data_IF_530547574670
#
_entry.id   IF_530547574670
#
_cell.length_a   1.000
_cell.length_b   1.000
_cell.length_c   1.000
_cell.angle_alpha   90.00
_cell.angle_beta   90.00
_cell.angle_gamma   90.00
#
_symmetry.space_group_name_H-M   'P 1'
#
loop_
_entity.id
_entity.type
_entity.pdbx_description
1 polymer ?
#
# COMPACT_ATOMS: atom_id res chain seq x y z
N UNK A 1 -25.74 -23.98 33.85
CA UNK A 1 -24.77 -23.09 32.92
C UNK A 1 -25.19 -22.33 32.02
N UNK A 2 -25.76 -21.91 31.57
CA UNK A 2 -26.93 -21.97 29.62
C UNK A 2 -26.93 -20.74 29.40
N UNK A 3 -26.60 -19.99 30.57
CA UNK A 3 -26.94 -18.13 30.09
C UNK A 3 -25.29 -17.39 29.19
N UNK A 4 -24.42 -17.96 29.79
CA UNK A 4 -22.66 -17.40 29.39
C UNK A 4 -22.95 -17.82 27.97
N UNK A 5 -23.32 -18.88 27.74
CA UNK A 5 -22.61 -19.13 25.64
C UNK A 5 -23.98 -18.61 24.97
N UNK A 6 -24.83 -18.54 25.70
CA UNK A 6 -26.36 -17.40 24.27
C UNK A 6 -25.34 -15.96 24.87
N UNK A 7 -25.35 -15.47 25.67
CA UNK A 7 -24.67 -14.18 25.66
C UNK A 7 -23.50 -13.87 24.81
N UNK A 8 -22.21 -15.12 24.76
CA UNK A 8 -21.21 -14.92 23.71
C UNK A 8 -21.57 -14.77 22.46
N UNK A 9 -22.46 -15.79 21.92
CA UNK A 9 -23.34 -15.87 20.98
C UNK A 9 -24.07 -14.63 19.95
N UNK A 10 -24.93 -14.09 21.04
CA UNK A 10 -25.02 -13.02 20.87
C UNK A 10 -24.25 -11.72 20.68
N UNK A 11 -22.84 -11.72 20.77
CA UNK A 11 -22.68 -10.83 21.32
C UNK A 11 -21.53 -10.87 20.07
N UNK A 12 -21.10 -12.38 19.57
CA UNK A 12 -20.57 -12.68 18.26
C UNK A 12 -21.25 -12.12 16.78
N UNK A 13 -22.34 -12.42 16.82
CA UNK A 13 -23.00 -12.55 16.12
C UNK A 13 -23.43 -10.90 15.55
N UNK A 14 -23.95 -10.08 16.53
CA UNK A 14 -24.18 -8.72 16.75
C UNK A 14 -22.13 -8.01 15.95
N UNK A 15 -21.13 -8.21 16.53
CA UNK A 15 -20.27 -7.53 15.84
C UNK A 15 -19.80 -8.40 14.56
N UNK A 16 -20.30 -9.81 13.81
CA UNK A 16 -20.26 -10.03 12.74
C UNK A 16 -22.10 -9.24 11.74
N UNK A 17 -22.88 -8.56 12.39
CA UNK A 17 -23.60 -7.83 11.72
C UNK A 17 -22.63 -6.14 11.40
N UNK A 18 -22.23 -5.54 12.62
CA UNK A 18 -21.59 -4.42 12.33
C UNK A 18 -20.81 -4.61 11.29
N UNK A 19 -19.49 -5.27 11.69
CA UNK A 19 -18.90 -5.69 10.88
C UNK A 19 -19.16 -5.58 9.09
N UNK A 20 -20.74 -6.17 9.09
CA UNK A 20 -20.95 -6.71 7.45
C UNK A 20 -21.85 -5.27 7.14
N UNK A 21 -21.91 -4.41 8.06
CA UNK A 21 -23.23 -3.37 7.64
C UNK A 21 -21.59 -1.98 7.20
N UNK A 22 -20.76 -1.97 7.72
CA UNK A 22 -19.83 -1.48 7.60
C UNK A 22 -19.51 -1.34 6.18
N UNK A 23 -19.38 -2.79 5.42
CA UNK A 23 -19.08 -3.10 3.80
C UNK A 23 -20.78 -2.80 3.44
N UNK A 24 -21.80 -2.04 4.01
CA UNK A 24 -23.02 -1.22 3.30
C UNK A 24 -22.96 -0.11 3.27
N UNK A 25 -22.20 0.12 3.08
CA UNK A 25 -21.78 2.30 2.81
C UNK A 25 -20.93 2.04 1.97
N UNK A 26 -21.23 2.67 1.07
CA UNK A 26 -20.28 3.09 -0.55
C UNK A 26 -19.90 1.78 -1.03
N UNK A 27 -20.20 1.19 -1.68
CA UNK A 27 -19.90 0.77 -2.94
C UNK A 27 -19.84 1.45 -3.79
N UNK A 28 -18.66 2.15 -3.80
CA UNK A 28 -18.47 3.07 -4.82
C UNK A 28 -18.27 2.18 -5.92
N UNK A 29 -19.38 1.76 -6.88
CA UNK A 29 -19.33 1.25 -8.37
C UNK A 29 -18.27 2.60 -8.93
N UNK A 30 -16.96 2.07 -8.70
CA UNK A 30 -16.06 2.96 -9.60
C UNK A 30 -16.42 1.95 -10.88
N UNK A 31 -17.35 2.67 -11.79
CA UNK A 31 -17.11 2.39 -12.89
C UNK A 31 -16.15 1.72 -13.55
N UNK A 32 -16.45 0.64 -13.55
CA UNK A 32 -15.19 -0.64 -14.20
C UNK A 32 -15.20 -0.55 -15.78
N UNK A 33 -14.74 1.03 -16.12
CA UNK A 33 -14.35 1.53 -17.32
C UNK A 33 -13.00 0.64 -16.98
N UNK A 34 -13.16 -0.71 -17.36
CA UNK A 34 -11.46 -1.27 -18.18
C UNK A 34 -11.10 -0.45 -19.21
N UNK A 35 -10.26 -0.06 -18.64
CA UNK A 35 -9.29 1.17 -19.46
C UNK A 35 -8.59 -0.01 -20.24
N UNK A 36 -8.58 0.25 -21.84
CA UNK A 36 -8.01 -1.05 -23.02
C UNK A 36 -6.68 -0.98 -22.61
N UNK A 37 -6.33 -0.34 -22.17
CA UNK A 37 -4.47 -0.05 -21.79
C UNK A 37 -4.36 1.18 -21.12
N UNK A 38 -2.90 0.45 -20.18
CA UNK A 38 -2.29 0.88 -19.14
C UNK A 38 -0.36 1.10 -20.12
N UNK A 39 -0.36 2.05 -19.12
CA UNK A 39 1.05 3.16 -18.97
C UNK A 39 1.87 2.31 -17.92
N UNK A 40 2.64 1.69 -18.29
CA UNK A 40 3.68 0.81 -17.13
C UNK A 40 4.93 1.67 -17.08
N UNK A 41 5.95 2.06 -15.97
CA UNK A 41 7.11 2.69 -16.12
C UNK A 41 8.21 1.81 -15.40
N UNK A 42 9.08 1.99 -15.30
CA UNK A 42 10.23 0.44 -15.02
C UNK A 42 11.61 1.54 -14.96
N UNK A 43 11.98 1.09 -13.67
CA UNK A 43 13.25 2.38 -13.72
C UNK A 43 14.58 1.20 -12.79
N UNK A 44 15.72 1.01 -13.85
CA UNK A 44 16.90 0.42 -13.44
C UNK A 44 17.40 1.65 -12.63
N UNK A 45 17.43 1.24 -11.44
CA UNK A 45 17.93 1.73 -9.74
C UNK A 45 19.53 1.27 -9.76
N UNK A 46 20.41 2.03 -9.59
CA UNK A 46 21.87 2.40 -9.34
C UNK A 46 21.93 2.21 -7.77
N UNK A 47 21.56 0.95 -7.46
CA UNK A 47 21.89 1.11 -5.66
C UNK A 47 22.67 1.77 -4.84
N UNK A 48 22.24 2.88 -3.78
CA UNK A 48 23.64 3.20 -2.79
C UNK A 48 23.59 2.15 -1.72
N UNK A 49 24.74 1.25 -1.81
CA UNK A 49 25.18 0.57 -1.14
C UNK A 49 26.02 1.14 0.17
N UNK A 50 25.86 0.32 1.41
CA UNK A 50 26.89 0.66 2.44
C UNK A 50 28.56 0.36 1.60
N UNK A 51 29.14 1.54 2.11
CA UNK A 51 30.86 1.10 1.61
C UNK A 51 31.63 0.05 2.07
N UNK A 52 31.01 -0.74 3.55
CA UNK A 52 31.23 -1.90 3.84
C UNK A 52 30.24 -3.01 4.15
N UNK A 53 29.32 -3.99 3.50
CA UNK A 53 28.45 -4.48 3.33
C UNK A 53 28.37 -5.44 4.70
N UNK A 54 29.76 -6.32 5.31
CA UNK A 54 30.19 -6.58 5.90
C UNK A 54 29.99 -6.08 7.60
N UNK A 55 30.50 -4.99 7.55
CA UNK A 55 30.38 -4.12 8.85
C UNK A 55 28.62 -3.97 9.60
N UNK A 56 28.91 -4.37 10.62
CA UNK A 56 27.46 -4.16 11.65
C UNK A 56 27.61 -2.26 11.37
N UNK A 57 26.35 -1.82 11.06
CA UNK A 57 25.84 -0.96 11.09
C UNK A 57 24.42 -0.69 12.56
N UNK A 58 24.43 0.81 13.22
CA UNK A 58 23.88 1.07 14.16
C UNK A 58 22.25 0.72 12.97
N UNK A 59 21.30 0.85 13.96
CA UNK A 59 19.81 0.95 13.19
C UNK A 59 19.47 2.09 12.23
N UNK A 60 20.68 3.47 12.97
CA UNK A 60 19.37 4.68 12.33
C UNK A 60 20.65 4.89 11.37
N UNK A 61 21.73 4.06 11.68
CA UNK A 61 22.72 4.56 9.89
C UNK A 61 22.39 3.52 8.68
N UNK A 62 21.38 2.46 9.29
CA UNK A 62 20.64 1.34 8.33
C UNK A 62 19.50 2.07 7.69
N UNK A 63 18.69 2.72 8.87
CA UNK A 63 17.38 3.02 8.21
C UNK A 63 18.09 4.73 7.44
N UNK A 64 19.14 5.61 7.54
CA UNK A 64 19.37 6.75 6.88
C UNK A 64 20.05 6.09 5.01
N UNK A 65 20.80 5.27 5.22
CA UNK A 65 20.81 4.55 4.23
C UNK A 65 19.78 3.84 3.25
N UNK A 66 18.67 3.58 3.68
CA UNK A 66 17.90 2.97 2.96
C UNK A 66 16.54 4.63 2.61
N UNK A 67 16.58 5.28 3.57
CA UNK A 67 15.98 6.57 3.24
C UNK A 67 16.40 7.35 1.74
N UNK A 68 18.00 6.89 1.75
CA UNK A 68 18.38 7.95 0.64
C UNK A 68 17.62 6.91 -1.01
N UNK A 69 18.02 5.87 -0.84
CA UNK A 69 16.95 5.18 -1.61
C UNK A 69 16.38 5.06 -1.83
N UNK A 70 15.12 5.39 -1.00
CA UNK A 70 13.95 5.63 -1.27
C UNK A 70 13.50 7.05 -1.92
N UNK A 71 14.38 7.70 -1.75
CA UNK A 71 14.13 9.29 -1.72
C UNK A 71 14.27 9.42 -3.48
N UNK A 72 15.02 8.52 -4.30
CA UNK A 72 15.23 8.42 -5.48
C UNK A 72 13.95 7.51 -6.07
N UNK A 73 13.67 6.50 -5.73
CA UNK A 73 12.25 6.48 -5.96
C UNK A 73 11.14 6.76 -6.07
N UNK A 74 10.76 7.92 -4.71
CA UNK A 74 9.91 8.72 -4.94
C UNK A 74 9.79 10.10 -6.04
N UNK A 75 11.53 10.22 -6.51
CA UNK A 75 11.31 11.13 -7.59
C UNK A 75 11.26 10.30 -9.20
N UNK A 76 11.31 8.92 -9.03
CA UNK A 76 11.11 8.26 -10.18
C UNK A 76 9.71 7.64 -10.37
N UNK A 77 8.99 7.96 -9.13
CA UNK A 77 7.75 7.46 -9.04
C UNK A 77 6.89 8.73 -9.77
N UNK A 78 7.03 9.65 -8.48
CA UNK A 78 6.27 11.13 -9.19
C UNK A 78 6.55 11.70 -10.62
N UNK A 79 7.71 11.02 -11.69
CA UNK A 79 8.35 11.38 -12.68
C UNK A 79 7.14 10.56 -13.32
N UNK A 80 6.88 9.01 -13.60
CA UNK A 80 6.54 8.13 -13.60
C UNK A 80 4.96 8.68 -14.13
N UNK A 81 4.09 8.76 -12.63
CA UNK A 81 2.81 9.43 -12.64
C UNK A 81 2.89 10.79 -13.18
N UNK A 82 3.75 11.56 -13.28
CA UNK A 82 3.32 13.02 -14.21
C UNK A 82 3.36 12.50 -15.95
N UNK A 83 4.28 11.66 -16.30
CA UNK A 83 4.43 11.21 -17.74
C UNK A 83 2.79 10.57 -17.76
N UNK A 84 2.66 9.14 -16.77
CA UNK A 84 1.29 8.86 -17.31
C UNK A 84 0.13 9.50 -17.42
N UNK A 85 0.03 10.81 -16.34
CA UNK A 85 -0.93 11.48 -16.96
C UNK A 85 -0.81 12.58 -18.39
N UNK A 86 0.24 12.83 -18.62
CA UNK A 86 0.21 13.34 -19.84
C UNK A 86 -0.11 12.29 -21.25
N UNK A 87 0.01 11.07 -20.89
CA UNK A 87 0.01 10.04 -22.13
C UNK A 87 -1.75 9.97 -22.00
N UNK A 88 -2.49 9.50 -20.72
CA UNK A 88 -3.70 8.82 -20.86
C UNK A 88 -4.76 10.16 -20.46
N UNK A 89 -4.19 11.68 -20.49
CA UNK A 89 -5.05 12.33 -20.40
C UNK A 89 -5.57 13.38 -21.64
N UNK A 90 -4.86 12.59 -22.61
CA UNK A 90 -4.99 13.29 -23.96
C UNK A 90 -5.97 12.46 -24.89
#
# INVERSE_FOLDING_TARGET
>A
MSGARSKLALFLCGCYVVALGAHTGEESVADHHEAEYYVAAVYEHPSILSLNPLALISRQEALELMNQNLDIYEQQVMTAAQKARMLLGT
#
